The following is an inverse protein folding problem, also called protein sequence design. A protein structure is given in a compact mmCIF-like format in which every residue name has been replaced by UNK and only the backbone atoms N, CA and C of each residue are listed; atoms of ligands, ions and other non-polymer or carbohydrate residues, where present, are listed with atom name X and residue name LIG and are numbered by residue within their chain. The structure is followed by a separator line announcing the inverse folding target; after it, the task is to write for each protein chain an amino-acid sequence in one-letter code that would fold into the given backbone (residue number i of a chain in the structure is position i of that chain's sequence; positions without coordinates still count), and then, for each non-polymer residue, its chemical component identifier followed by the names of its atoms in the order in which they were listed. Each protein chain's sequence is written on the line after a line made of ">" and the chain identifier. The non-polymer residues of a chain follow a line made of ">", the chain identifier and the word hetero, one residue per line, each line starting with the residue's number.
data_IF_870812001928
#
_entry.id   IF_870812001928
#
_cell.length_a   1.000
_cell.length_b   1.000
_cell.length_c   1.000
_cell.angle_alpha   90.00
_cell.angle_beta   90.00
_cell.angle_gamma   90.00
#
_symmetry.space_group_name_H-M   'P 1'
#
loop_
_entity.id
_entity.type
_entity.pdbx_description
1 polymer ?
#
# COMPACT_ATOMS: atom_id res chain seq x y z
N UNK A 1 -1.58 4.01 10.04
CA UNK A 1 -2.31 3.35 8.48
C UNK A 1 -3.26 2.69 9.00
N UNK A 2 -4.65 2.48 8.44
CA UNK A 2 -5.55 1.59 8.78
C UNK A 2 -5.78 0.41 8.13
N UNK A 3 -5.59 -0.81 8.49
CA UNK A 3 -5.84 -2.08 7.74
C UNK A 3 -7.31 -2.63 7.74
N UNK A 4 -7.03 -3.79 7.03
CA UNK A 4 -8.73 -4.17 6.84
C UNK A 4 -9.26 -4.57 8.56
N UNK A 5 -10.46 -4.18 8.34
CA UNK A 5 -11.10 -4.48 9.49
C UNK A 5 -10.80 -4.00 10.77
N UNK A 6 -10.69 -2.19 10.33
CA UNK A 6 -10.80 -1.35 11.33
C UNK A 6 -9.57 -1.64 12.09
N UNK A 7 -8.28 -1.84 11.81
CA UNK A 7 -7.33 -2.53 12.33
C UNK A 7 -6.61 -1.21 12.03
N UNK A 8 -6.11 -0.36 13.45
CA UNK A 8 -5.62 1.14 12.77
C UNK A 8 -3.68 0.34 13.96
N UNK A 9 -3.13 0.91 12.39
CA UNK A 9 -1.93 0.90 12.60
C UNK A 9 -0.52 1.97 13.02
N UNK A 10 -1.16 2.49 14.46
CA UNK A 10 -0.40 3.76 14.63
C UNK A 10 -1.76 4.50 15.41
N UNK A 11 -2.12 4.47 16.70
CA UNK A 11 -3.23 5.38 17.03
C UNK A 11 -2.17 7.06 17.07
N UNK A 12 -3.12 8.22 17.82
CA UNK A 12 -2.52 8.87 17.73
C UNK A 12 -1.54 9.17 19.00
N UNK A 13 -1.68 8.04 19.76
CA UNK A 13 -0.41 7.42 20.31
C UNK A 13 0.68 7.40 20.61
N UNK A 14 1.09 5.98 19.41
CA UNK A 14 1.75 5.17 19.07
C UNK A 14 2.05 5.83 17.67
N UNK A 15 2.74 6.87 17.51
CA UNK A 15 3.16 7.88 15.85
C UNK A 15 4.26 7.05 15.85
N UNK A 16 5.25 6.40 14.85
CA UNK A 16 6.53 5.86 15.05
C UNK A 16 7.82 6.80 14.74
N UNK A 17 7.32 8.27 14.31
CA UNK A 17 8.07 9.39 14.48
C UNK A 17 7.82 9.50 15.81
N UNK A 18 8.16 9.12 17.19
CA UNK A 18 7.76 9.35 18.24
C UNK A 18 8.74 8.30 19.17
N UNK A 19 9.35 7.16 18.26
CA UNK A 19 10.33 6.18 18.41
C UNK A 19 10.97 5.38 17.37
N UNK A 20 11.80 6.91 17.70
CA UNK A 20 13.33 6.04 16.82
C UNK A 20 14.11 5.03 16.87
N UNK A 21 13.62 4.64 18.36
CA UNK A 21 14.32 3.56 19.59
C UNK A 21 14.02 2.36 18.81
N UNK A 22 12.55 1.98 18.33
CA UNK A 22 12.21 0.64 18.13
C UNK A 22 12.54 0.21 16.83
N UNK A 23 12.80 -0.86 16.49
CA UNK A 23 12.76 -1.29 14.88
C UNK A 23 12.40 -2.30 15.07
N UNK A 24 12.43 -2.69 13.53
CA UNK A 24 12.00 -4.33 13.02
C UNK A 24 10.67 -5.11 14.06
N UNK A 25 11.08 -6.32 14.40
CA UNK A 25 10.28 -6.94 15.21
C UNK A 25 9.91 -6.36 16.36
N UNK A 26 10.52 -6.04 17.22
CA UNK A 26 10.68 -5.10 18.49
C UNK A 26 9.37 -3.65 18.44
N UNK A 27 9.45 -2.95 16.87
CA UNK A 27 8.99 -1.78 16.51
C UNK A 27 7.30 -2.58 16.24
N UNK A 28 7.43 -3.84 15.20
CA UNK A 28 6.57 -4.57 15.12
C UNK A 28 5.55 -5.05 16.71
N UNK A 29 5.67 -5.19 17.42
CA UNK A 29 5.38 -5.81 18.71
C UNK A 29 4.49 -4.74 19.43
N UNK A 30 5.68 -3.60 19.54
CA UNK A 30 4.67 -2.62 20.54
C UNK A 30 3.46 -2.06 19.91
N UNK A 31 3.43 -2.21 18.47
CA UNK A 31 2.00 -1.93 17.62
C UNK A 31 1.14 -3.00 17.99
N UNK A 32 1.37 -3.86 17.73
CA UNK A 32 0.56 -5.51 18.02
C UNK A 32 1.38 -6.48 18.19
N UNK A 33 1.38 -7.32 19.45
CA UNK A 33 2.31 -8.50 19.77
C UNK A 33 1.52 -9.74 18.98
N UNK A 34 0.63 -9.66 18.73
CA UNK A 34 -0.15 -10.81 18.17
C UNK A 34 -0.23 -10.78 16.53
N UNK A 35 0.42 -10.04 15.85
CA UNK A 35 0.95 -9.79 14.64
C UNK A 35 2.28 -10.72 14.48
N UNK A 36 3.03 -10.10 15.18
CA UNK A 36 4.08 -10.56 15.16
C UNK A 36 4.48 -12.21 15.63
N UNK A 37 3.52 -12.28 16.35
CA UNK A 37 3.20 -14.13 16.39
C UNK A 37 2.74 -14.63 15.46
N UNK A 38 2.05 -13.98 14.35
CA UNK A 38 1.38 -14.73 12.89
C UNK A 38 2.34 -14.54 12.09
N UNK A 39 2.82 -13.29 11.42
CA UNK A 39 4.65 -13.08 10.92
C UNK A 39 5.38 -14.29 11.28
N UNK A 40 5.70 -14.61 12.69
CA UNK A 40 6.45 -15.06 13.55
C UNK A 40 6.64 -16.88 13.28
N UNK A 41 5.49 -17.42 13.01
CA UNK A 41 4.74 -19.08 12.61
C UNK A 41 5.27 -19.42 11.05
N UNK A 42 5.69 -18.37 10.31
CA UNK A 42 5.88 -18.56 9.09
C UNK A 42 7.88 -18.21 8.95
N UNK A 43 8.02 -17.44 9.74
CA UNK A 43 9.66 -17.19 9.83
C UNK A 43 10.92 -18.86 9.89
N UNK A 44 10.04 -20.09 10.04
CA UNK A 44 10.80 -21.06 9.88
C UNK A 44 10.52 -22.49 8.67
N UNK A 45 9.47 -21.42 7.94
CA UNK A 45 10.02 -22.28 6.37
C UNK A 45 10.13 -21.27 5.75
N UNK A 46 10.38 -21.99 4.07
CA UNK A 46 11.56 -21.65 2.98
C UNK A 46 10.65 -20.11 2.69
N UNK A 47 11.38 -19.54 2.09
CA UNK A 47 10.74 -17.84 1.34
C UNK A 47 9.63 -18.39 0.46
N UNK A 48 9.64 -19.16 0.45
CA UNK A 48 8.64 -19.79 -0.85
C UNK A 48 7.26 -20.19 -0.48
N UNK A 49 7.05 -20.44 1.25
CA UNK A 49 5.98 -20.70 1.90
C UNK A 49 5.29 -19.46 2.54
N UNK A 50 6.04 -17.92 2.38
CA UNK A 50 5.43 -16.81 2.78
C UNK A 50 4.21 -16.85 1.72
N UNK A 51 3.96 -16.90 0.89
CA UNK A 51 2.99 -16.45 -0.27
C UNK A 51 1.94 -17.64 -0.20
N UNK A 52 0.31 -17.16 0.25
CA UNK A 52 -0.50 -18.46 0.01
C UNK A 52 -0.66 -18.49 -1.44
N UNK A 53 -1.18 -20.16 -2.25
CA UNK A 53 -1.93 -20.37 -3.17
C UNK A 53 -2.85 -20.36 -3.74
N UNK A 54 -3.49 -19.28 -4.69
CA UNK A 54 -5.05 -20.07 -5.29
C UNK A 54 -4.18 -19.54 -7.12
N UNK A 55 -4.33 -20.15 -7.95
CA UNK A 55 -4.43 -20.37 -8.94
C UNK A 55 -4.68 -18.74 -10.05
N UNK A 56 -5.99 -17.96 -9.32
CA UNK A 56 -7.34 -17.65 -9.80
C UNK A 56 -7.79 -16.48 -9.50
N UNK A 57 -6.85 -15.99 -8.08
CA UNK A 57 -6.94 -14.70 -7.34
C UNK A 57 -8.46 -14.97 -6.95
N UNK A 58 -8.97 -16.41 -6.80
CA UNK A 58 -10.65 -16.28 -6.39
C UNK A 58 -10.83 -16.77 -4.78
N UNK A 59 -9.41 -17.23 -4.34
CA UNK A 59 -9.55 -17.75 -2.95
C UNK A 59 -8.76 -16.54 -2.38
N UNK A 60 -8.31 -15.60 -2.27
CA UNK A 60 -7.74 -14.68 -1.37
C UNK A 60 -8.95 -13.44 -1.07
N UNK A 61 -9.50 -14.40 0.07
CA UNK A 61 -10.27 -13.64 0.61
C UNK A 61 -9.54 -12.94 1.83
N UNK A 62 -9.90 -11.81 1.66
CA UNK A 62 -8.66 -10.01 1.84
C UNK A 62 -9.77 -9.90 3.07
N UNK A 63 -11.08 -10.14 3.04
CA UNK A 63 -12.00 -9.45 3.30
C UNK A 63 -12.52 -10.16 4.94
N UNK A 64 -12.59 -11.42 4.86
CA UNK A 64 -12.62 -12.41 5.82
C UNK A 64 -11.78 -11.94 6.84
N UNK A 65 -11.55 -11.36 8.26
CA UNK A 65 -10.85 -11.05 8.97
C UNK A 65 -11.20 -11.95 10.32
N UNK A 66 -12.60 -11.40 10.40
CA UNK A 66 -13.27 -11.84 11.31
C UNK A 66 -13.39 -13.67 11.41
N UNK A 67 -13.22 -14.28 12.11
CA UNK A 67 -14.08 -15.71 12.35
C UNK A 67 -15.46 -15.96 12.60
N UNK A 68 -16.16 -16.43 12.24
CA UNK A 68 -17.26 -17.05 12.51
C UNK A 68 -17.38 -18.73 12.77
N UNK A 69 -17.60 -18.85 13.78
CA UNK A 69 -17.80 -19.94 14.62
C UNK A 69 -18.83 -20.83 14.09
N UNK A 70 -18.70 -22.58 14.51
CA UNK A 70 -19.75 -23.61 13.62
C UNK A 70 -21.03 -23.24 13.88
N UNK A 71 -21.65 -22.22 15.14
CA UNK A 71 -22.68 -21.52 15.56
C UNK A 71 -22.94 -20.12 14.95
N UNK A 72 -22.34 -19.70 13.78
CA UNK A 72 -22.74 -18.40 13.60
C UNK A 72 -21.79 -17.17 14.90
N UNK A 73 -21.69 -17.69 16.35
CA UNK A 73 -21.02 -16.60 16.69
C UNK A 73 -19.43 -16.21 16.18
N UNK A 74 -19.44 -15.05 16.53
CA UNK A 74 -17.85 -13.85 16.32
C UNK A 74 -16.93 -14.21 16.82
N UNK A 75 -16.21 -15.22 16.32
CA UNK A 75 -15.06 -15.34 17.15
C UNK A 75 -13.77 -14.81 17.48
N UNK A 76 -14.05 -13.51 16.95
CA UNK A 76 -13.09 -12.18 16.81
C UNK A 76 -12.41 -12.60 15.64
N UNK A 77 -11.25 -11.66 15.70
CA UNK A 77 -10.31 -11.73 14.58
C UNK A 77 -9.21 -12.70 14.78
N UNK A 78 -9.35 -13.02 13.44
CA UNK A 78 -8.13 -13.76 12.68
C UNK A 78 -6.80 -12.95 12.15
N UNK A 79 -5.99 -12.85 13.67
CA UNK A 79 -4.72 -12.67 13.68
C UNK A 79 -3.93 -13.19 12.14
N UNK A 80 -3.61 -14.17 12.14
CA UNK A 80 -3.44 -15.06 10.82
C UNK A 80 -3.49 -14.61 9.44
N UNK A 81 -5.16 -14.02 9.63
CA UNK A 81 -5.56 -13.54 8.68
C UNK A 81 -4.90 -12.21 8.06
N UNK A 82 -5.32 -11.98 9.22
CA UNK A 82 -4.49 -10.43 8.79
C UNK A 82 -2.68 -9.98 9.04
N UNK A 83 -2.25 -11.12 9.37
CA UNK A 83 -0.88 -10.99 9.21
C UNK A 83 -0.12 -11.03 7.73
N UNK A 84 -1.12 -11.77 6.90
CA UNK A 84 -0.85 -11.92 5.59
C UNK A 84 -1.56 -10.60 5.03
N UNK A 85 -2.53 -10.14 5.35
CA UNK A 85 -2.89 -8.84 4.28
C UNK A 85 -1.83 -7.55 4.40
N UNK A 86 -1.62 -7.22 5.67
CA UNK A 86 -0.59 -6.75 5.80
C UNK A 86 1.17 -6.85 5.26
N UNK A 87 1.18 -8.15 5.18
CA UNK A 87 2.35 -8.45 4.74
C UNK A 87 2.41 -7.91 3.05
N UNK A 88 1.37 -8.51 2.50
CA UNK A 88 0.83 -7.54 1.11
C UNK A 88 1.09 -6.33 1.30
N UNK A 89 0.17 -5.45 2.32
CA UNK A 89 0.07 -4.42 2.29
C UNK A 89 1.81 -3.44 2.40
N UNK A 90 2.36 -3.84 3.03
CA UNK A 90 4.18 -3.53 3.28
C UNK A 90 4.95 -3.85 2.10
N UNK A 91 4.40 -5.43 1.57
CA UNK A 91 4.63 -5.85 0.18
C UNK A 91 4.61 -4.60 -0.67
N UNK A 92 3.27 -4.10 -0.97
CA UNK A 92 2.66 -3.06 -1.54
C UNK A 92 3.22 -1.56 -1.90
N UNK A 93 3.47 -1.34 -1.01
CA UNK A 93 4.72 -0.24 0.15
C UNK A 93 6.04 -0.11 -0.92
N UNK A 94 6.79 -1.44 -0.81
CA UNK A 94 8.09 -1.41 -1.31
C UNK A 94 8.25 -2.02 -2.55
N UNK A 95 6.91 -2.12 -3.35
CA UNK A 95 7.39 -2.36 -4.54
C UNK A 95 6.89 -1.43 -5.61
N UNK A 96 5.76 -1.17 -5.16
CA UNK A 96 5.34 -0.41 -6.15
C UNK A 96 5.38 1.17 -5.50
N UNK A 97 6.61 1.86 -6.22
CA UNK A 97 6.89 3.40 -5.92
C UNK A 97 7.90 3.47 -7.04
N UNK A 98 8.92 4.44 -7.21
CA UNK A 98 10.07 5.01 -8.03
C UNK A 98 11.30 5.26 -7.27
N UNK A 99 11.20 5.14 -5.99
CA UNK A 99 12.47 5.33 -5.02
C UNK A 99 13.85 5.14 -5.28
N UNK A 100 14.82 5.25 -5.61
CA UNK A 100 16.23 4.92 -5.17
C UNK A 100 16.94 4.66 -3.91
N UNK A 101 17.43 3.85 -3.80
CA UNK A 101 18.31 3.77 -1.98
C UNK A 101 19.62 4.56 -2.79
N UNK A 102 20.02 5.21 -1.71
CA UNK A 102 21.17 5.94 -1.56
C UNK A 102 21.89 5.73 -0.33
N UNK A 103 23.32 5.48 -0.02
CA UNK A 103 23.91 5.32 1.45
C UNK A 103 24.66 3.55 1.19
N UNK A 104 25.35 3.05 2.37
CA UNK A 104 25.67 1.71 2.70
C UNK A 104 24.88 1.01 2.95
N UNK A 105 24.97 -0.46 2.89
CA UNK A 105 23.81 -1.44 3.04
C UNK A 105 23.61 -1.14 4.53
N UNK A 106 24.11 -0.46 5.58
CA UNK A 106 24.34 -0.46 7.28
C UNK A 106 22.82 0.29 7.84
N UNK A 107 22.87 1.46 6.72
CA UNK A 107 22.14 2.50 6.80
C UNK A 107 21.50 3.52 5.20
N UNK A 108 20.48 2.55 4.99
CA UNK A 108 20.11 3.11 3.59
C UNK A 108 19.31 4.66 3.83
N UNK A 109 19.12 5.43 3.31
CA UNK A 109 18.52 6.54 2.63
C UNK A 109 17.65 6.24 1.42
N UNK A 110 16.60 6.82 0.99
CA UNK A 110 15.55 6.62 0.36
C UNK A 110 15.59 7.90 -0.62
N UNK A 111 15.47 8.29 -1.47
CA UNK A 111 15.50 9.30 -2.51
C UNK A 111 14.23 8.95 -4.20
N UNK A 112 13.41 9.90 -3.93
CA UNK A 112 12.57 9.95 -4.94
C UNK A 112 11.49 11.32 -5.44
N UNK A 113 10.60 10.95 -6.29
CA UNK A 113 10.00 12.26 -6.54
C UNK A 113 9.10 12.56 -5.73
N UNK A 114 8.49 12.15 -5.14
CA UNK A 114 7.35 12.00 -3.87
C UNK A 114 7.86 11.93 -2.39
N UNK A 115 7.92 13.55 -1.97
CA UNK A 115 8.41 12.79 -0.38
C UNK A 115 7.22 12.13 0.74
N UNK A 116 6.10 11.59 -0.18
CA UNK A 116 5.19 10.78 0.39
C UNK A 116 5.66 8.93 0.23
N UNK A 117 6.25 8.51 -0.98
CA UNK A 117 6.59 7.50 -1.23
C UNK A 117 7.86 7.31 -0.27
N UNK A 118 8.54 8.46 0.10
CA UNK A 118 9.43 8.33 0.96
C UNK A 118 9.37 8.17 2.73
N UNK A 119 8.17 8.73 3.04
CA UNK A 119 8.03 8.67 4.06
C UNK A 119 7.57 7.41 4.30
N UNK A 120 6.54 6.85 3.41
CA UNK A 120 5.88 5.94 3.27
C UNK A 120 6.71 4.19 3.70
N UNK A 121 7.97 4.22 2.67
CA UNK A 121 8.99 3.35 2.92
C UNK A 121 9.82 3.60 4.03
N UNK A 122 9.98 4.40 4.39
CA UNK A 122 11.37 5.02 5.72
C UNK A 122 10.11 3.76 6.82
N UNK A 123 8.37 4.20 6.85
CA UNK A 123 7.57 4.04 8.04
C UNK A 123 8.14 2.20 8.30
N UNK A 124 7.63 2.04 6.54
CA UNK A 124 7.75 0.15 6.56
C UNK A 124 9.41 -0.32 6.88
N UNK A 125 10.24 0.37 6.62
CA UNK A 125 11.76 -0.12 7.40
C UNK A 125 11.51 -0.18 8.78
N UNK A 126 11.38 1.17 9.38
CA UNK A 126 11.49 0.67 10.98
C UNK A 126 10.44 -0.24 11.38
N UNK A 127 9.58 -0.65 10.42
CA UNK A 127 8.53 -1.78 11.12
C UNK A 127 9.30 -3.33 10.68
N UNK A 128 10.49 -3.22 9.80
CA UNK A 128 11.09 -4.18 9.83
C UNK A 128 10.95 -4.59 8.38
N UNK A 129 9.90 -4.01 7.43
CA UNK A 129 10.25 -4.75 5.75
C UNK A 129 10.74 -3.34 5.37
N UNK A 130 11.44 -4.23 4.73
CA UNK A 130 13.22 -2.89 4.25
C UNK A 130 12.72 -3.03 2.38
N UNK A 131 13.31 -1.78 1.62
CA UNK A 131 13.75 -1.67 0.98
C UNK A 131 15.07 -1.91 0.83
N UNK A 132 15.83 -2.54 -0.16
CA UNK A 132 16.98 -2.83 -0.69
C UNK A 132 17.67 -1.99 -1.91
N UNK A 133 17.32 -2.55 -2.82
CA UNK A 133 17.54 -1.98 -4.08
C UNK A 133 16.68 -1.78 -5.46
N UNK A 134 16.41 -0.81 -6.22
CA UNK A 134 15.97 -1.18 -7.42
C UNK A 134 16.92 -0.89 -8.58
N UNK A 135 16.16 -1.70 -9.76
CA UNK A 135 16.95 -1.32 -11.20
C UNK A 135 15.14 -1.70 -11.98
N UNK A 136 15.86 -1.30 -13.21
CA UNK A 136 15.04 -1.57 -14.42
C UNK A 136 14.10 -2.97 -14.18
N UNK A 137 14.63 -3.58 -13.56
CA UNK A 137 14.20 -5.04 -13.58
C UNK A 137 13.81 -5.84 -12.76
N UNK A 138 14.32 -5.12 -11.61
CA UNK A 138 13.94 -5.98 -10.15
C UNK A 138 13.75 -4.97 -9.33
N UNK A 139 13.24 -5.36 -7.90
CA UNK A 139 13.41 -4.69 -6.68
C UNK A 139 13.61 -5.74 -5.89
N UNK A 140 14.79 -5.73 -4.99
CA UNK A 140 15.61 -6.05 -3.55
C UNK A 140 14.34 -6.13 -2.23
N UNK A 141 14.07 -6.75 -1.85
CA UNK A 141 13.61 -6.33 -0.50
C UNK A 141 14.10 -7.06 1.00
N UNK A 142 14.22 -6.82 2.23
CA UNK A 142 14.67 -7.90 3.37
C UNK A 142 13.62 -7.74 4.33
N UNK A 143 12.79 -8.71 4.50
CA UNK A 143 11.89 -8.50 5.41
C UNK A 143 11.85 -9.32 6.53
N UNK A 144 12.02 -8.99 7.76
CA UNK A 144 12.38 -9.73 9.08
C UNK A 144 13.43 -10.39 8.67
N UNK A 145 14.55 -10.49 8.00
CA UNK A 145 15.49 -11.09 7.88
C UNK A 145 15.68 -11.69 6.82
N UNK A 146 14.65 -11.87 6.09
CA UNK A 146 14.29 -12.83 4.58
C UNK A 146 14.11 -11.79 3.50
N UNK A 147 15.24 -11.93 2.66
CA UNK A 147 15.88 -10.99 1.55
C UNK A 147 14.84 -11.75 0.28
N UNK A 148 13.84 -10.84 -0.21
CA UNK A 148 13.20 -11.87 -1.42
C UNK A 148 13.77 -10.65 -2.76
N UNK A 149 13.54 -11.30 -3.74
CA UNK A 149 13.49 -10.62 -5.01
C UNK A 149 12.27 -10.57 -5.97
N UNK A 150 11.82 -9.83 -6.60
CA UNK A 150 11.04 -9.48 -7.32
C UNK A 150 11.27 -9.10 -8.38
N UNK A 151 11.25 -10.01 -9.36
CA UNK A 151 11.28 -9.08 -11.19
C UNK A 151 10.43 -8.25 -11.47
N UNK A 152 10.47 -7.17 -12.17
CA UNK A 152 9.60 -6.41 -12.60
C UNK A 152 9.61 -6.54 -13.78
N UNK A 153 8.03 -6.23 -14.47
CA UNK A 153 7.33 -6.47 -15.70
C UNK A 153 6.88 -5.33 -16.10
N UNK A 154 6.30 -4.49 -15.68
CA UNK A 154 5.60 -3.63 -15.91
C UNK A 154 5.89 -2.47 -14.99
N UNK A 155 5.77 -0.98 -15.57
CA UNK A 155 5.34 0.17 -14.38
C UNK A 155 4.40 1.05 -15.44
N UNK A 156 3.39 1.12 -14.52
CA UNK A 156 2.20 1.76 -15.31
C UNK A 156 2.16 3.34 -14.24
N UNK A 157 3.14 4.23 -14.76
CA UNK A 157 3.53 5.33 -13.72
C UNK A 157 2.76 6.15 -13.27
N UNK A 158 2.45 6.82 -12.63
CA UNK A 158 1.93 7.88 -11.97
C UNK A 158 1.63 9.10 -12.65
N UNK A 159 0.37 9.58 -13.21
CA UNK A 159 -0.34 10.52 -14.39
C UNK A 159 -1.32 11.36 -12.99
N UNK A 160 -1.04 12.85 -13.36
CA UNK A 160 -2.25 13.51 -12.84
C UNK A 160 -3.95 12.74 -13.14
N UNK A 161 -3.73 12.28 -14.51
CA UNK A 161 -5.29 12.31 -15.27
C UNK A 161 -5.57 10.97 -14.50
N UNK A 162 -4.48 9.94 -14.08
CA UNK A 162 -4.72 8.81 -13.44
C UNK A 162 -4.95 9.00 -12.16
N UNK A 163 -4.51 9.29 -11.39
CA UNK A 163 -4.14 9.76 -9.53
C UNK A 163 -3.07 8.31 -9.27
N UNK A 164 -2.95 7.12 -9.71
CA UNK A 164 -2.23 6.30 -9.08
C UNK A 164 -1.52 5.73 -10.04
N UNK A 165 -0.52 4.52 -9.12
CA UNK A 165 0.66 4.06 -10.00
C UNK A 165 0.55 2.65 -9.41
N UNK A 166 1.02 1.97 -10.37
CA UNK A 166 0.85 0.56 -10.44
C UNK A 166 1.96 -0.23 -10.48
N UNK A 167 2.96 -1.16 -10.58
CA UNK A 167 3.38 -1.96 -10.98
C UNK A 167 3.31 -3.83 -11.04
N UNK A 168 3.73 -4.04 -11.90
CA UNK A 168 3.39 -5.60 -12.30
C UNK A 168 4.95 -6.36 -11.76
N UNK A 169 4.75 -7.25 -11.01
CA UNK A 169 6.32 -7.62 -10.46
C UNK A 169 5.67 -9.73 -10.11
N UNK A 170 6.70 -10.21 -10.69
CA UNK A 170 6.85 -11.17 -10.64
C UNK A 170 7.59 -11.82 -9.46
N UNK A 171 6.75 -12.53 -7.99
CA UNK A 171 7.87 -12.86 -6.91
C UNK A 171 8.62 -13.70 -7.55
N UNK A 172 9.14 -14.05 -5.89
CA UNK A 172 10.36 -15.40 -5.80
C UNK A 172 9.84 -16.94 -5.94
N UNK A 173 8.08 -16.50 -5.68
CA UNK A 173 7.43 -17.61 -5.65
C UNK A 173 6.46 -17.88 -7.34
N UNK A 174 7.01 -17.47 -8.19
CA UNK A 174 6.59 -17.45 -9.50
C UNK A 174 5.69 -16.79 -9.76
N UNK A 175 5.14 -15.89 -8.76
CA UNK A 175 3.46 -15.85 -9.24
C UNK A 175 3.39 -14.12 -9.55
N UNK A 176 2.68 -13.58 -10.49
CA UNK A 176 2.41 -12.08 -11.15
C UNK A 176 2.12 -11.41 -10.07
N UNK A 177 2.36 -10.41 -9.83
CA UNK A 177 1.34 -9.44 -8.75
C UNK A 177 1.16 -8.33 -9.75
N UNK A 178 -0.07 -7.59 -9.22
CA UNK A 178 -0.20 -6.34 -9.91
C UNK A 178 -0.19 -5.50 -8.61
N UNK A 179 0.54 -4.27 -8.20
CA UNK A 179 0.77 -3.40 -7.01
C UNK A 179 0.02 -2.30 -7.38
N UNK A 180 -0.82 -1.57 -6.86
CA UNK A 180 -1.64 -0.36 -7.26
C UNK A 180 -1.63 0.52 -5.89
N UNK A 181 -1.30 2.19 -5.98
CA UNK A 181 -1.26 2.71 -4.97
C UNK A 181 -1.99 4.04 -5.32
N UNK A 182 -3.11 4.81 -4.99
CA UNK A 182 -3.29 5.99 -5.69
C UNK A 182 -3.69 6.74 -4.64
N UNK A 183 -5.00 7.70 -5.02
CA UNK A 183 -6.05 8.53 -4.50
C UNK A 183 -7.23 7.24 -4.66
N UNK A 184 -7.97 8.05 -3.41
CA UNK A 184 -9.04 7.02 -2.33
C UNK A 184 -9.81 6.83 -3.98
N UNK A 185 -10.45 7.77 -4.88
CA UNK A 185 -11.41 8.16 -5.86
C UNK A 185 -11.07 7.21 -6.64
N UNK A 186 -9.75 7.01 -7.16
CA UNK A 186 -8.89 6.44 -8.26
C UNK A 186 -8.82 5.39 -8.56
N UNK A 187 -8.29 4.47 -6.89
CA UNK A 187 -8.35 3.07 -6.31
C UNK A 187 -9.76 2.45 -6.30
N UNK A 188 -10.95 3.14 -5.76
CA UNK A 188 -11.89 2.85 -5.31
C UNK A 188 -12.95 2.05 -6.44
N UNK A 189 -12.78 2.30 -7.54
CA UNK A 189 -12.88 2.71 -8.72
C UNK A 189 -13.16 1.02 -9.54
N UNK A 190 -11.22 0.57 -8.75
CA UNK A 190 -10.67 -0.19 -9.74
C UNK A 190 -11.01 -1.97 -8.91
N UNK A 191 -11.39 -1.48 -7.52
CA UNK A 191 -11.16 -2.65 -6.87
C UNK A 191 -12.78 -3.58 -6.98
N UNK A 192 -12.51 -4.93 -6.68
CA UNK A 192 -13.46 -5.70 -6.84
C UNK A 192 -14.81 -5.66 -6.22
N UNK A 193 -16.08 -6.33 -6.68
CA UNK A 193 -17.27 -6.12 -5.96
C UNK A 193 -17.09 -6.38 -4.47
N UNK A 194 -17.24 -5.77 -3.50
CA UNK A 194 -17.43 -6.21 -2.06
C UNK A 194 -18.99 -6.54 -1.61
N UNK A 195 -20.00 -6.17 -2.35
CA UNK A 195 -21.12 -6.66 -1.85
C UNK A 195 -21.99 -8.04 -1.16
N UNK A 196 -21.09 -9.11 -2.60
CA UNK A 196 -21.49 -10.88 -1.96
C UNK A 196 -20.10 -11.42 -1.37
N UNK A 197 -18.93 -10.81 -0.61
CA UNK A 197 -18.31 -11.16 0.25
C UNK A 197 -18.60 -10.87 1.41
N UNK A 198 -18.18 -12.22 1.90
CA UNK A 198 -18.31 -11.95 3.97
C UNK A 198 -18.09 -10.60 4.49
N UNK A 199 -18.78 -9.80 5.33
CA UNK A 199 -18.11 -8.55 5.76
C UNK A 199 -17.65 -7.44 4.97
N UNK A 200 -17.97 -7.43 3.61
CA UNK A 200 -17.57 -6.56 2.51
C UNK A 200 -17.93 -4.90 2.12
N UNK A 201 -19.06 -5.16 2.98
CA UNK A 201 -20.04 -4.05 3.34
C UNK A 201 -19.63 -3.22 4.17
N UNK A 202 -19.52 -3.84 5.41
CA UNK A 202 -18.46 -3.53 6.58
C UNK A 202 -17.25 -2.98 6.08
N UNK A 203 -16.50 -3.62 5.23
CA UNK A 203 -15.25 -3.14 5.05
C UNK A 203 -15.64 -1.61 4.38
N UNK A 204 -15.72 -2.17 3.72
CA UNK A 204 -15.99 -0.69 2.32
C UNK A 204 -16.58 0.41 3.60
N UNK A 205 -17.25 0.48 4.18
CA UNK A 205 -17.83 1.58 5.32
C UNK A 205 -16.99 1.68 6.37
N UNK A 206 -15.73 0.87 6.54
CA UNK A 206 -15.11 1.08 8.16
C UNK A 206 -14.25 1.96 6.82
N UNK A 207 -13.75 1.44 5.95
CA UNK A 207 -12.72 2.40 5.10
C UNK A 207 -13.06 3.72 4.23
N UNK A 208 -14.44 3.71 4.18
CA UNK A 208 -14.88 4.89 3.65
C UNK A 208 -14.58 6.36 4.85
N UNK A 209 -15.16 5.75 5.84
CA UNK A 209 -14.98 6.69 7.50
C UNK A 209 -13.93 6.81 7.63
N UNK A 210 -12.91 5.56 7.47
CA UNK A 210 -11.15 6.03 7.85
C UNK A 210 -10.90 7.19 7.11
N UNK A 211 -11.03 7.33 5.62
CA UNK A 211 -10.75 8.47 5.08
C UNK A 211 -11.32 9.49 5.08
N UNK A 212 -12.39 9.49 5.33
CA UNK A 212 -13.17 10.81 5.65
C UNK A 212 -12.50 11.25 6.77
N UNK A 213 -12.34 10.50 7.94
CA UNK A 213 -11.54 10.83 9.29
C UNK A 213 -10.06 11.29 8.76
N UNK A 214 -9.28 10.71 8.34
CA UNK A 214 -8.35 11.24 7.96
C UNK A 214 -8.61 12.57 7.14
N UNK A 215 -8.97 12.62 6.03
CA UNK A 215 -9.50 14.03 5.36
C UNK A 215 -9.50 14.74 6.18
N UNK A 216 -10.04 15.22 7.23
CA UNK A 216 -11.20 15.39 8.36
C UNK A 216 -9.74 16.28 8.93
N UNK A 217 -8.97 15.49 9.21
CA UNK A 217 -7.24 15.90 10.10
C UNK A 217 -6.56 16.59 9.08
N UNK A 218 -6.46 16.65 7.94
CA UNK A 218 -5.82 17.43 6.61
C UNK A 218 -4.58 16.08 6.98
N UNK A 219 -4.64 15.04 6.89
CA UNK A 219 -3.58 14.34 6.50
C UNK A 219 -3.68 13.80 4.98
N UNK A 220 -2.73 13.45 3.69
CA UNK A 220 -3.18 12.86 2.62
C UNK A 220 -2.97 11.38 2.80
N UNK A 221 -4.06 11.02 2.32
CA UNK A 221 -4.37 9.97 1.78
C UNK A 221 -4.15 9.18 0.97
N UNK A 222 -3.75 7.93 0.94
CA UNK A 222 -3.80 6.89 -0.11
C UNK A 222 -4.34 5.58 0.16
N UNK A 223 -5.07 5.05 -0.76
CA UNK A 223 -5.80 3.29 -0.86
C UNK A 223 -4.10 2.80 -1.14
N UNK A 224 -3.93 1.37 -1.21
CA UNK A 224 -3.44 0.16 -1.48
C UNK A 224 -3.55 -0.60 -1.54
N UNK A 225 -3.79 -1.18 -3.12
CA UNK A 225 -4.59 -2.75 -3.53
C UNK A 225 -3.59 -3.68 -4.38
N UNK A 226 -3.92 -4.68 -4.13
CA UNK A 226 -3.06 -5.80 -5.43
C UNK A 226 -3.78 -6.83 -5.67
N UNK A 227 -3.24 -7.64 -6.59
CA UNK A 227 -4.37 -8.88 -7.42
C UNK A 227 -3.46 -9.64 -8.10
N UNK A 228 -3.88 -11.11 -7.87
CA UNK A 228 -2.79 -11.92 -8.85
C UNK A 228 -3.35 -11.98 -9.88
N UNK A 229 -2.22 -11.96 -11.03
CA UNK A 229 -2.27 -12.27 -12.27
C UNK A 229 -1.97 -13.47 -12.74
N UNK A 230 -2.71 -14.20 -13.50
CA UNK A 230 -2.15 -15.44 -14.14
C UNK A 230 -1.37 -15.34 -15.09
N UNK A 231 -0.32 -16.39 -15.63
CA UNK A 231 0.84 -16.15 -16.48
C UNK A 231 -0.02 -15.75 -17.57
N UNK A 232 -0.92 -16.89 -18.52
CA UNK A 232 -1.50 -16.63 -19.46
C UNK A 232 -2.17 -15.15 -19.80
N UNK A 233 -2.86 -14.56 -18.68
CA UNK A 233 -3.68 -13.41 -18.89
C UNK A 233 -2.56 -12.42 -19.19
N UNK A 234 -1.36 -12.60 -18.37
CA UNK A 234 -0.43 -11.57 -18.55
C UNK A 234 0.29 -11.43 -19.35
N UNK A 235 0.54 -12.38 -20.43
CA UNK A 235 1.28 -13.07 -21.76
C UNK A 235 0.79 -12.16 -22.57
N UNK A 236 -0.68 -12.48 -22.90
CA UNK A 236 -2.01 -12.00 -23.68
C UNK A 236 -1.87 -10.49 -23.73
N UNK A 237 -1.68 -9.93 -21.94
CA UNK A 237 -1.96 -8.39 -21.64
C UNK A 237 -0.51 -7.63 -22.41
N UNK A 238 0.77 -8.13 -21.95
CA UNK A 238 2.07 -7.29 -22.10
C UNK A 238 1.94 -7.27 -23.99
N UNK A 239 1.15 -8.62 -24.65
CA UNK A 239 1.35 -8.01 -26.11
C UNK A 239 0.64 -7.07 -26.38
N UNK A 240 -0.41 -6.62 -25.88
CA UNK A 240 -1.10 -5.59 -26.02
C UNK A 240 -0.60 -4.48 -25.73
N UNK A 241 0.18 -4.21 -24.56
CA UNK A 241 0.49 -3.28 -24.39
C UNK A 241 1.68 -2.81 -24.82
N UNK A 242 2.96 -3.87 -24.94
CA UNK A 242 3.57 -3.65 -26.69
C UNK A 242 2.92 -3.23 -27.55
N UNK A 243 2.13 -3.75 -28.44
CA UNK A 243 1.20 -3.33 -29.45
C UNK A 243 0.96 -1.68 -29.03
N UNK A 244 0.33 -1.41 -28.09
CA UNK A 244 -0.03 0.28 -27.33
C UNK A 244 1.19 1.15 -27.79
N UNK A 245 1.95 1.03 -27.06
CA UNK A 245 3.54 1.01 -26.89
C UNK A 245 4.11 1.78 -28.04
N UNK A 246 3.91 0.38 -29.01
CA UNK A 246 4.60 0.47 -30.72
C UNK A 246 3.79 1.36 -31.52
N UNK A 247 2.58 1.91 -31.26
CA UNK A 247 1.74 2.41 -31.82
C UNK A 247 2.21 4.03 -32.36
N UNK A 248 1.79 4.67 -33.31
CA UNK A 248 2.15 5.93 -33.54
C UNK A 248 0.77 6.81 -33.82
N UNK A 249 -0.37 6.19 -33.64
CA UNK A 249 -1.12 6.55 -33.77
C UNK A 249 -2.41 6.52 -32.46
N UNK A 250 -2.96 7.31 -31.56
CA UNK A 250 -3.40 7.17 -30.91
C UNK A 250 -2.86 6.53 -29.35
N UNK A 251 -1.27 6.46 -29.27
CA UNK A 251 -0.56 5.82 -28.31
C UNK A 251 -1.23 6.35 -26.83
N UNK A 252 -1.37 7.33 -26.38
CA UNK A 252 -1.82 7.36 -25.27
C UNK A 252 -2.98 7.15 -24.55
N UNK A 253 -4.25 7.45 -25.82
CA UNK A 253 -5.34 6.74 -25.54
C UNK A 253 -5.10 4.89 -25.57
N UNK A 254 -4.47 4.20 -26.05
CA UNK A 254 -4.28 2.83 -26.17
C UNK A 254 -3.30 2.66 -25.40
N UNK A 255 -2.77 3.17 -24.23
CA UNK A 255 -2.12 2.84 -23.33
C UNK A 255 -2.90 2.55 -21.84
N UNK A 256 -3.49 3.67 -22.19
CA UNK A 256 -4.78 4.38 -20.89
C UNK A 256 -5.77 3.03 -20.70
N UNK A 257 -6.21 2.58 -21.98
CA UNK A 257 -6.69 1.07 -22.26
C UNK A 257 -6.65 0.32 -21.54
N UNK A 258 -5.10 -0.05 -21.97
CA UNK A 258 -4.06 -1.23 -21.51
C UNK A 258 -4.58 -1.04 -19.96
N UNK A 259 -3.80 -0.07 -19.26
CA UNK A 259 -3.70 0.36 -17.71
C UNK A 259 -5.62 0.28 -17.53
N UNK A 260 -6.21 0.20 -17.66
CA UNK A 260 -7.72 -0.28 -17.49
C UNK A 260 -7.95 -1.39 -17.10
N UNK A 261 -7.59 -2.10 -18.48
CA UNK A 261 -7.52 -3.64 -18.32
C UNK A 261 -7.25 -4.47 -17.24
N UNK A 262 -6.07 -4.06 -16.96
CA UNK A 262 -5.15 -5.04 -16.12
C UNK A 262 -5.34 -4.08 -14.48
N UNK A 263 -6.08 -3.05 -14.87
CA UNK A 263 -6.13 -2.38 -13.30
C UNK A 263 -7.77 -2.42 -12.42
N UNK A 264 -8.58 -3.78 -13.08
CA UNK A 264 -9.69 -3.76 -12.84
C UNK A 264 -9.86 -5.49 -11.39
N UNK A 265 -10.48 -5.13 -10.79
CA UNK A 265 -11.15 -6.70 -9.74
C UNK A 265 -9.57 -6.60 -8.49
N UNK A 266 -9.36 -5.26 -8.10
CA UNK A 266 -8.52 -5.09 -7.34
C UNK A 266 -8.56 -5.28 -5.51
N UNK A 267 -7.85 -6.34 -5.17
CA UNK A 267 -8.28 -6.52 -3.66
C UNK A 267 -7.33 -4.86 -2.26
N UNK A 268 -8.37 -4.48 -2.10
CA UNK A 268 -7.92 -3.52 -1.36
C UNK A 268 -7.21 -3.88 -0.14
N UNK A 269 -5.81 -3.56 0.30
CA UNK A 269 -5.33 -3.74 1.21
C UNK A 269 -5.12 -3.04 2.69
N UNK A 270 -5.40 -1.97 2.40
CA UNK A 270 -5.40 -0.73 3.51
C UNK A 270 -5.56 0.44 2.74
N UNK A 271 -5.35 1.47 3.78
CA UNK A 271 -5.18 2.80 3.43
C UNK A 271 -4.12 3.51 4.25
N UNK A 272 -3.34 4.59 4.04
CA UNK A 272 -2.07 5.36 4.21
C UNK A 272 -2.84 6.85 4.64
N UNK A 273 -2.16 7.15 5.46
CA UNK A 273 -2.60 8.61 6.12
C UNK A 273 -1.17 9.13 6.70
N UNK A 274 -0.47 10.07 5.61
CA UNK A 274 0.29 11.01 5.90
C UNK A 274 0.77 12.57 6.35
N UNK A 275 0.84 13.22 7.48
CA UNK A 275 0.65 14.18 7.64
C UNK A 275 2.32 15.36 6.97
N UNK A 276 1.56 16.25 6.21
CA UNK A 276 2.46 17.08 5.88
C UNK A 276 2.99 17.88 7.01
N UNK A 277 3.85 17.80 7.37
CA UNK A 277 4.38 18.68 8.63
C UNK A 277 4.34 20.29 8.05
N UNK A 278 3.45 20.74 8.95
CA UNK A 278 3.62 22.46 8.69
C UNK A 278 4.78 22.59 10.08
N UNK A 279 5.81 24.34 9.64
CA UNK A 279 6.42 24.40 10.59
C UNK A 279 5.86 25.01 11.78
N UNK A 280 6.79 24.69 12.74
CA UNK A 280 6.17 24.80 14.01
C UNK A 280 5.51 26.29 14.71
N UNK A 281 4.37 26.40 15.46
CA UNK A 281 3.87 27.85 14.83
C UNK A 281 2.68 28.08 14.40
N UNK A 282 2.63 27.27 13.39
CA UNK A 282 1.93 27.62 12.01
C UNK A 282 0.21 27.72 12.82
N UNK A 283 -0.06 26.77 13.32
CA UNK A 283 -1.52 26.99 13.18
C UNK A 283 -1.94 27.91 14.61
N UNK A 284 -0.91 28.53 15.35
CA UNK A 284 -1.32 29.21 16.78
C UNK A 284 -1.40 30.86 15.88
N UNK A 285 -0.08 30.76 14.72
CA UNK A 285 0.06 32.30 13.98
C UNK A 285 -1.06 32.49 13.52
N UNK A 286 -1.36 31.76 12.88
CA UNK A 286 -3.09 32.14 11.97
C UNK A 286 -4.30 32.24 12.31
N UNK A 287 -4.35 31.71 13.57
CA UNK A 287 -5.11 32.04 14.76
C UNK A 287 -4.89 33.32 15.69
N UNK A 288 -4.04 33.60 15.98
CA UNK A 288 -3.98 34.93 16.52
C UNK A 288 -4.02 35.91 15.30
N UNK A 289 -3.61 35.69 14.40
CA UNK A 289 -3.59 36.69 13.10
C UNK A 289 -5.25 36.94 13.16
N UNK A 290 -6.27 35.80 12.75
CA UNK A 290 -7.46 35.67 12.76
C UNK A 290 -8.28 36.65 13.56
N UNK A 291 -7.53 36.21 15.14
CA UNK A 291 -8.51 36.83 16.34
C UNK A 291 -8.10 38.33 16.49
N UNK A 292 -6.99 39.03 15.35
CA UNK A 292 -6.59 39.93 15.80
C UNK A 292 -7.49 40.67 14.36
N UNK A 293 -8.41 40.06 13.52
CA UNK A 293 -9.00 40.34 12.61
C UNK A 293 -8.28 40.37 10.90
N UNK A 294 -7.21 40.30 11.13
CA UNK A 294 -6.12 40.23 9.88
C UNK A 294 -6.72 38.79 9.09
N UNK A 295 -7.22 38.97 7.88
CA UNK A 295 -7.46 37.89 6.35
C UNK A 295 -6.42 37.17 6.05
N UNK A 296 -5.99 36.25 6.30
CA UNK A 296 -5.05 34.98 5.60
C UNK A 296 -5.65 34.55 4.75
N UNK A 297 -4.57 34.49 3.09
CA UNK A 297 -4.83 34.09 2.21
C UNK A 297 -4.20 33.07 1.65
N UNK A 298 -3.96 31.69 1.54
CA UNK A 298 -3.46 31.03 0.83
C UNK A 298 -2.78 30.54 -0.39
N UNK A 299 -1.72 31.49 -0.82
CA UNK A 299 -1.78 31.31 -2.27
C UNK A 299 -0.46 30.10 -2.27
N UNK A 300 -1.04 29.35 -3.34
CA UNK A 300 -0.26 27.77 -3.37
C UNK A 300 -0.31 27.28 -4.78
N UNK A 301 0.69 26.84 -5.60
CA UNK A 301 0.78 26.29 -6.85
C UNK A 301 0.35 25.15 -6.78
N UNK A 302 0.75 24.34 -5.77
CA UNK A 302 -0.09 23.15 -5.62
C UNK A 302 -1.74 22.64 -6.26
N UNK A 303 -1.88 21.58 -6.29
CA UNK A 303 -3.34 21.21 -6.77
C UNK A 303 -4.18 21.00 -5.96
N UNK A 304 -5.17 21.55 -6.05
CA UNK A 304 -6.26 21.45 -4.99
C UNK A 304 -6.42 19.54 -5.13
N UNK A 305 -6.38 19.16 -4.07
CA UNK A 305 -6.82 17.62 -3.59
C UNK A 305 -8.68 17.84 -3.55
#
# INVERSE_FOLDING_TARGET
>A
AIGIGGLTFGSKDKRLELREDLQGREALEFFDSRLVKSLGRRAGAEAESYYLYSDDNSTYDYVTVRSKGRDGEDEGINYEKLGEILYDFFLSLCVCHSLVVEGGCDNPSYQGPSPDEVALVEAARQLGFEFRERSSKHVKLRFHGHDLKFEILNVLEFTSERRKMSVVAKGPDGIIRLFCKGADSAIIECLRNYTFLPDGDDLMEATHKSLSDFACQGLRTLCVANKIITQDFWEMWDQRYQQAAASMDERDIKLEQCAKEIETELNLLGITAIEDKLQVGVPETVEMLTDAGIKVFMITGDKQE
#
